data_IF_178426752250
#
_entry.id   IF_178426752250
#
_cell.length_a   1.000
_cell.length_b   1.000
_cell.length_c   1.000
_cell.angle_alpha   90.00
_cell.angle_beta   90.00
_cell.angle_gamma   90.00
#
_symmetry.space_group_name_H-M   'P 1'
#
loop_
_entity.id
_entity.type
_entity.pdbx_description
1 polymer ?
#
# COMPACT_ATOMS: atom_id res chain seq x y z
N UNK A 1 -21.50 -38.98 -33.48
CA UNK A 1 -22.27 -37.93 -32.75
C UNK A 1 -21.22 -37.71 -31.37
N UNK A 2 -20.86 -38.76 -30.64
CA UNK A 2 -19.96 -38.90 -29.61
C UNK A 2 -18.76 -37.75 -28.74
N UNK A 3 -18.24 -37.70 -30.38
CA UNK A 3 -16.46 -36.95 -30.48
C UNK A 3 -16.64 -35.89 -30.41
N UNK A 4 -17.58 -35.13 -31.33
CA UNK A 4 -17.78 -33.31 -31.13
C UNK A 4 -18.17 -33.28 -29.79
N UNK A 5 -18.97 -33.82 -28.94
CA UNK A 5 -19.61 -33.03 -28.01
C UNK A 5 -17.87 -33.49 -26.61
N UNK A 6 -17.19 -34.41 -26.71
CA UNK A 6 -16.16 -33.80 -26.02
C UNK A 6 -14.83 -33.51 -26.21
N UNK A 7 -14.69 -33.26 -27.58
CA UNK A 7 -14.11 -32.17 -28.00
C UNK A 7 -14.72 -30.53 -27.41
N UNK A 8 -15.85 -30.64 -27.56
CA UNK A 8 -16.34 -28.91 -27.06
C UNK A 8 -16.24 -28.86 -25.67
N UNK A 9 -16.34 -29.91 -24.85
CA UNK A 9 -16.15 -30.07 -23.45
C UNK A 9 -14.90 -29.54 -23.06
N UNK A 10 -13.91 -30.62 -23.09
CA UNK A 10 -12.44 -30.46 -23.02
C UNK A 10 -12.09 -28.90 -23.25
N UNK A 11 -12.67 -27.80 -24.57
CA UNK A 11 -12.55 -26.74 -24.97
C UNK A 11 -12.69 -26.09 -23.66
N UNK A 12 -13.68 -26.19 -23.33
CA UNK A 12 -14.88 -25.51 -22.31
C UNK A 12 -13.64 -25.69 -20.63
N UNK A 13 -13.47 -26.72 -20.38
CA UNK A 13 -12.31 -26.84 -19.28
C UNK A 13 -11.23 -25.94 -19.69
N UNK A 14 -10.76 -26.21 -20.66
CA UNK A 14 -9.33 -25.13 -20.73
C UNK A 14 -9.75 -23.85 -20.66
N UNK A 15 -10.72 -23.36 -21.48
CA UNK A 15 -11.05 -22.08 -21.19
C UNK A 15 -11.40 -21.60 -19.55
N UNK A 16 -12.05 -22.21 -19.06
CA UNK A 16 -12.02 -22.26 -17.33
C UNK A 16 -11.04 -22.13 -16.61
N UNK A 17 -10.44 -23.19 -16.87
CA UNK A 17 -8.80 -23.15 -16.31
C UNK A 17 -7.94 -21.79 -16.68
N UNK A 18 -7.90 -21.40 -17.93
CA UNK A 18 -7.50 -19.99 -17.88
C UNK A 18 -8.51 -19.00 -17.45
N UNK A 19 -9.02 -18.58 -17.09
CA UNK A 19 -9.74 -17.71 -16.58
C UNK A 19 -9.66 -18.00 -14.91
N UNK A 20 -9.81 -19.13 -14.26
CA UNK A 20 -9.18 -18.94 -12.73
C UNK A 20 -7.72 -18.12 -12.34
N UNK A 21 -6.84 -18.77 -13.58
CA UNK A 21 -5.30 -18.44 -13.35
C UNK A 21 -5.26 -16.88 -13.60
N UNK A 22 -6.57 -16.46 -14.45
CA UNK A 22 -6.13 -14.54 -14.42
C UNK A 22 -6.90 -14.03 -12.77
N UNK A 23 -7.64 -14.74 -12.41
CA UNK A 23 -8.38 -14.55 -11.29
C UNK A 23 -7.39 -14.39 -10.11
N UNK A 24 -6.62 -15.32 -10.34
CA UNK A 24 -5.09 -15.84 -9.03
C UNK A 24 -4.14 -14.37 -9.53
N UNK A 25 -3.46 -13.88 -10.26
CA UNK A 25 -2.82 -12.93 -10.39
C UNK A 25 -3.39 -11.71 -10.23
N UNK A 26 -4.37 -11.27 -9.96
CA UNK A 26 -5.19 -10.18 -9.62
C UNK A 26 -5.28 -10.28 -7.69
N UNK A 27 -5.16 -11.67 -7.21
CA UNK A 27 -5.49 -11.67 -5.81
C UNK A 27 -4.09 -11.53 -5.43
N UNK A 28 -3.11 -11.95 -5.85
CA UNK A 28 -1.62 -11.52 -5.93
C UNK A 28 -1.35 -10.30 -5.53
N UNK A 29 -1.89 -9.00 -6.36
CA UNK A 29 -1.26 -7.66 -7.05
C UNK A 29 -2.11 -6.63 -5.44
N UNK A 30 -3.32 -7.48 -4.82
CA UNK A 30 -3.76 -6.26 -4.05
C UNK A 30 -3.08 -7.19 -2.50
N UNK A 31 -2.17 -7.74 -2.25
CA UNK A 31 -1.26 -7.80 -1.20
C UNK A 31 -0.23 -7.44 -1.12
N UNK A 32 0.01 -6.10 -1.98
CA UNK A 32 1.26 -5.43 -1.80
C UNK A 32 1.48 -4.86 -0.65
N UNK A 33 2.34 -4.50 0.62
CA UNK A 33 2.89 -3.38 1.45
C UNK A 33 3.67 -2.81 1.17
N UNK A 34 3.66 -1.90 1.73
CA UNK A 34 4.78 -0.98 1.73
C UNK A 34 5.41 -0.37 3.34
N UNK A 35 6.85 -0.69 3.44
CA UNK A 35 6.93 -0.10 5.24
C UNK A 35 7.87 0.63 5.03
N UNK A 36 7.81 1.63 5.85
CA UNK A 36 9.01 2.66 5.85
C UNK A 36 9.41 2.53 7.10
N UNK A 37 10.78 2.19 7.39
CA UNK A 37 11.18 2.40 8.78
C UNK A 37 12.06 3.94 8.93
N UNK A 38 11.93 4.50 9.67
CA UNK A 38 12.44 5.74 9.55
C UNK A 38 13.26 5.99 10.91
N UNK A 39 14.41 6.66 10.06
CA UNK A 39 15.41 7.03 11.51
C UNK A 39 15.37 7.98 12.48
N UNK A 40 15.64 8.28 13.80
CA UNK A 40 15.09 9.00 14.49
C UNK A 40 15.27 10.17 14.35
N UNK A 41 14.07 11.37 14.60
CA UNK A 41 13.57 12.41 14.37
C UNK A 41 13.00 13.14 15.36
N UNK A 42 12.86 14.62 15.28
CA UNK A 42 12.33 15.29 15.91
C UNK A 42 10.67 14.76 17.02
N UNK A 43 10.18 14.63 15.63
CA UNK A 43 8.51 14.01 15.74
C UNK A 43 8.23 12.54 16.33
N UNK A 44 9.13 11.90 16.52
CA UNK A 44 9.48 10.71 16.61
C UNK A 44 8.79 9.69 15.79
N UNK A 45 8.76 10.02 14.44
CA UNK A 45 8.12 8.78 13.50
C UNK A 45 8.96 7.79 13.13
N UNK A 46 8.64 6.72 13.53
CA UNK A 46 9.33 5.30 13.64
C UNK A 46 8.84 4.32 12.27
N UNK A 47 7.77 4.63 12.22
CA UNK A 47 7.25 3.49 11.33
C UNK A 47 6.19 3.92 10.29
N UNK A 48 5.69 3.20 8.90
CA UNK A 48 4.48 3.80 7.90
C UNK A 48 4.50 2.09 7.77
N UNK A 49 3.17 2.13 7.97
CA UNK A 49 3.24 0.53 6.95
C UNK A 49 2.00 0.85 6.80
N UNK A 50 1.54 0.65 5.37
CA UNK A 50 0.59 0.74 4.30
C UNK A 50 0.86 -1.00 3.64
N UNK A 51 -0.92 -0.96 3.67
CA UNK A 51 -1.44 -2.57 3.15
C UNK A 51 -1.92 -2.21 2.14
N UNK A 52 -2.68 -1.34 1.71
CA UNK A 52 -3.52 -1.18 0.43
C UNK A 52 -3.20 0.38 -0.30
N UNK A 53 -2.69 0.59 -1.51
CA UNK A 53 -2.66 1.31 -2.20
C UNK A 53 -3.98 2.64 -2.87
N UNK A 54 -4.79 2.70 -2.01
CA UNK A 54 -6.10 2.89 -2.91
C UNK A 54 -6.35 4.06 -2.15
N UNK A 55 -6.86 5.52 -2.36
CA UNK A 55 -7.41 6.23 -2.01
C UNK A 55 -8.42 6.15 -1.17
N UNK A 56 -8.66 6.78 0.01
CA UNK A 56 -9.33 6.57 1.14
C UNK A 56 -9.35 5.15 2.18
N UNK A 57 -8.33 4.65 1.66
CA UNK A 57 -7.84 3.66 2.59
C UNK A 57 -6.61 3.85 3.81
N UNK A 58 -6.64 3.29 4.87
CA UNK A 58 -5.96 3.59 6.18
C UNK A 58 -4.63 3.11 6.24
N UNK A 59 -3.61 4.06 6.42
CA UNK A 59 -2.29 3.59 6.89
C UNK A 59 -2.15 3.25 8.29
N UNK A 60 -0.87 2.33 9.04
CA UNK A 60 -1.18 2.57 10.00
C UNK A 60 0.22 2.92 10.17
N UNK A 61 0.83 4.13 11.24
CA UNK A 61 1.72 5.13 11.61
C UNK A 61 2.53 5.38 12.51
N UNK A 62 3.13 4.65 12.96
CA UNK A 62 3.85 4.42 14.40
C UNK A 62 4.63 6.29 15.05
N UNK A 63 4.00 7.10 16.04
CA UNK A 63 4.76 8.06 16.12
C UNK A 63 4.90 8.03 17.98
N UNK A 64 5.73 7.90 18.16
CA UNK A 64 6.48 8.03 19.52
C UNK A 64 6.00 6.51 19.90
N UNK A 65 5.32 6.18 21.10
CA UNK A 65 4.76 4.90 21.53
C UNK A 65 3.50 4.45 21.07
N UNK A 66 2.85 5.00 20.19
CA UNK A 66 1.36 5.31 19.92
C UNK A 66 1.27 5.07 18.37
N UNK A 67 0.43 4.02 18.10
CA UNK A 67 -0.07 3.94 16.65
C UNK A 67 -1.35 4.53 16.11
N UNK A 68 -1.04 5.19 14.98
CA UNK A 68 -2.46 6.13 14.58
C UNK A 68 -2.56 5.32 13.25
N UNK A 69 -3.81 5.82 12.99
CA UNK A 69 -4.55 5.40 11.38
C UNK A 69 -4.44 6.46 11.17
N UNK A 70 -3.98 6.70 9.84
CA UNK A 70 -4.23 7.77 8.62
C UNK A 70 -4.92 7.46 7.30
N UNK A 71 -5.45 8.24 6.86
CA UNK A 71 -5.97 8.11 5.71
C UNK A 71 -5.24 8.49 4.66
N UNK A 72 -5.29 7.64 3.34
CA UNK A 72 -4.18 7.75 2.58
C UNK A 72 -5.68 8.92 1.55
N UNK A 73 -4.90 10.41 1.07
CA UNK A 73 -5.86 11.20 0.91
C UNK A 73 -5.74 11.37 -0.55
N UNK A 74 -4.64 11.35 -0.78
CA UNK A 74 -4.00 11.06 -2.50
C UNK A 74 -2.90 10.03 -2.79
N UNK A 75 -3.25 9.77 -3.59
CA UNK A 75 -1.83 9.04 -4.15
C UNK A 75 -1.66 8.40 -5.44
N UNK A 76 -0.28 8.67 -6.07
CA UNK A 76 0.28 8.56 -7.63
C UNK A 76 1.90 7.83 -7.33
N UNK A 77 2.11 7.39 -8.54
CA UNK A 77 3.50 6.88 -8.99
C UNK A 77 4.19 7.89 -7.78
N UNK A 78 4.39 9.41 -7.72
CA UNK A 78 5.63 9.77 -7.73
C UNK A 78 5.09 10.67 -6.20
N UNK A 79 3.80 10.61 -5.65
CA UNK A 79 3.26 11.00 -4.18
C UNK A 79 2.15 10.31 -3.39
N UNK A 80 2.25 10.32 -1.98
CA UNK A 80 1.42 10.07 -1.07
C UNK A 80 0.90 10.75 -0.30
N UNK A 81 -0.06 11.00 0.00
CA UNK A 81 -0.33 12.20 1.41
C UNK A 81 -1.33 11.23 2.35
N UNK A 82 -0.72 11.39 3.52
CA UNK A 82 -1.44 10.71 4.39
C UNK A 82 -1.94 11.65 5.71
N UNK A 83 -3.00 11.50 5.89
CA UNK A 83 -3.68 12.30 6.93
C UNK A 83 -4.63 12.10 8.00
N UNK A 84 -4.27 12.42 8.95
CA UNK A 84 -4.81 11.99 10.49
C UNK A 84 -5.67 13.27 10.90
N UNK A 85 -7.03 12.98 11.31
CA UNK A 85 -7.51 14.53 11.00
C UNK A 85 -7.95 14.70 12.40
N UNK A 86 -8.15 14.08 13.56
CA UNK A 86 -8.46 13.93 14.75
C UNK A 86 -6.85 14.74 15.67
N UNK A 87 -5.76 14.62 15.23
CA UNK A 87 -4.77 15.39 16.14
C UNK A 87 -4.15 16.42 14.92
N UNK A 88 -4.61 15.97 13.64
CA UNK A 88 -4.01 17.14 12.78
C UNK A 88 -2.65 17.27 12.27
N UNK A 89 -2.30 16.02 12.19
CA UNK A 89 -1.02 15.29 11.45
C UNK A 89 -1.20 15.12 9.84
N UNK A 90 0.12 15.39 9.19
CA UNK A 90 -0.28 15.19 7.81
C UNK A 90 1.55 14.70 7.25
N UNK A 91 1.22 13.77 6.78
CA UNK A 91 2.48 12.71 6.15
C UNK A 91 2.84 12.85 4.63
N UNK A 92 3.69 13.37 4.16
CA UNK A 92 3.72 13.40 2.62
C UNK A 92 4.88 12.74 2.52
N UNK A 93 4.69 10.98 1.09
CA UNK A 93 6.04 10.46 1.15
C UNK A 93 6.17 10.75 -0.39
N UNK A 94 7.62 10.64 -0.65
CA UNK A 94 7.86 11.18 -1.76
C UNK A 94 8.30 9.99 -2.01
N UNK A 95 7.71 9.04 -2.88
CA UNK A 95 7.78 7.66 -3.49
C UNK A 95 9.22 7.62 -4.37
N UNK A 96 9.74 8.31 -5.06
CA UNK A 96 10.89 8.08 -5.80
C UNK A 96 12.05 8.44 -4.91
N UNK A 97 12.14 9.22 -4.27
CA UNK A 97 13.68 9.53 -3.36
C UNK A 97 13.57 9.04 -2.03
N UNK A 98 11.84 7.99 -1.48
CA UNK A 98 12.05 8.01 -0.56
C UNK A 98 11.89 8.91 1.26
N UNK A 99 12.00 10.26 0.64
CA UNK A 99 11.97 11.25 1.82
C UNK A 99 10.17 11.76 2.07
N UNK A 100 10.16 11.56 3.09
CA UNK A 100 8.94 11.93 3.98
C UNK A 100 9.07 13.25 4.53
N UNK A 101 8.11 14.41 4.77
CA UNK A 101 7.65 15.52 5.17
C UNK A 101 6.57 15.43 5.80
N UNK A 102 6.30 14.87 7.30
CA UNK A 102 5.87 14.76 8.29
C UNK A 102 5.74 15.97 9.11
N UNK A 103 4.26 17.09 9.33
CA UNK A 103 4.09 17.97 9.96
C UNK A 103 3.43 17.26 10.72
N UNK A 104 3.68 17.33 12.40
CA UNK A 104 3.15 16.73 13.90
C UNK A 104 3.20 17.90 14.57
N UNK A 105 2.06 18.13 15.60
CA UNK A 105 2.03 19.16 16.77
C UNK A 105 2.92 20.94 15.85
N UNK A 106 2.33 21.23 14.85
CA UNK A 106 3.05 22.32 13.90
C UNK A 106 4.52 22.45 14.05
N UNK A 107 5.00 21.53 13.95
CA UNK A 107 6.40 21.22 13.59
C UNK A 107 6.29 20.61 12.19
N UNK A 108 6.94 21.24 11.09
CA UNK A 108 7.14 20.68 9.96
C UNK A 108 8.56 19.94 9.15
N UNK A 109 9.09 18.67 9.36
CA UNK A 109 9.97 17.97 9.34
C UNK A 109 10.44 17.33 7.85
N UNK A 110 11.64 16.87 7.36
CA UNK A 110 12.06 15.98 6.76
C UNK A 110 12.57 14.77 6.73
N UNK A 111 12.07 13.43 7.50
CA UNK A 111 12.63 12.63 7.67
C UNK A 111 12.90 11.38 6.49
N UNK A 112 13.77 10.57 6.94
CA UNK A 112 14.90 10.25 6.23
C UNK A 112 13.84 8.65 6.71
N UNK A 113 13.43 7.86 5.55
CA UNK A 113 13.50 6.36 5.54
C UNK A 113 13.76 5.93 5.09
N UNK A 114 13.79 4.30 4.99
CA UNK A 114 14.08 3.11 4.14
C UNK A 114 12.79 2.42 3.92
N UNK A 115 12.39 2.07 2.73
CA UNK A 115 11.50 1.29 2.22
C UNK A 115 11.61 0.11 1.92
N UNK A 116 10.90 -0.44 2.57
CA UNK A 116 10.82 -2.20 2.28
C UNK A 116 9.76 -2.46 1.40
N UNK A 117 9.42 -3.23 0.42
CA UNK A 117 8.56 -4.03 -0.01
C UNK A 117 8.42 -4.79 -0.36
N UNK A 118 7.23 -5.88 0.48
CA UNK A 118 6.74 -7.11 0.02
C UNK A 118 5.83 -7.64 -0.45
N UNK A 119 6.23 -8.49 -1.30
CA UNK A 119 5.41 -9.31 -2.45
C UNK A 119 4.87 -10.40 -1.77
N UNK A 120 3.97 -10.44 -1.88
CA UNK A 120 3.11 -11.91 -1.07
C UNK A 120 2.48 -12.71 -2.51
#
# INVERSE_FOLDING_TARGET
MGEHLIKKIKILSIIFCIIILSGCEDLFLRFKYENYECKPNRVNLSKIFIKNYDQGDEADVEIGDYLYKFKITYISDQKMHLVQEAEDFIIKIFRETNKIEARVDNLILNVQCTKETFKM
#
